data_IF_394244840008
#
_entry.id   IF_394244840008
#
_cell.length_a   1.000
_cell.length_b   1.000
_cell.length_c   1.000
_cell.angle_alpha   90.00
_cell.angle_beta   90.00
_cell.angle_gamma   90.00
#
_symmetry.space_group_name_H-M   'P 1'
#
loop_
_entity.id
_entity.type
_entity.pdbx_description
1 polymer ?
#
# COMPACT_ATOMS: atom_id res chain seq x y z
N UNK A 1 -8.51 -14.68 9.82
CA UNK A 1 -8.61 -15.69 10.19
C UNK A 1 -8.81 -16.14 8.66
N UNK A 2 -8.44 -17.48 8.30
CA UNK A 2 -9.00 -18.05 6.70
C UNK A 2 -7.87 -17.94 5.54
N UNK A 3 -6.73 -17.73 5.96
CA UNK A 3 -5.38 -18.01 5.04
C UNK A 3 -5.74 -19.33 4.29
N UNK A 4 -6.10 -20.33 5.17
CA UNK A 4 -5.96 -21.53 4.99
C UNK A 4 -6.84 -21.80 3.35
N UNK A 5 -7.69 -21.07 2.98
CA UNK A 5 -8.55 -20.91 1.94
C UNK A 5 -7.47 -20.66 0.76
N UNK A 6 -6.03 -19.98 0.74
CA UNK A 6 -5.25 -20.28 -0.73
C UNK A 6 -4.35 -21.56 -0.76
N UNK A 7 -4.92 -22.57 0.14
CA UNK A 7 -3.95 -24.33 -0.20
C UNK A 7 -5.03 -24.65 -0.97
N UNK A 8 -4.07 -25.65 -1.67
CA UNK A 8 -4.94 -26.76 -2.28
C UNK A 8 -5.97 -27.28 -1.78
N UNK A 9 -7.22 -27.72 -2.38
CA UNK A 9 -8.69 -28.38 -1.78
C UNK A 9 -8.10 -29.58 -0.80
N UNK A 10 -7.37 -30.49 -1.40
CA UNK A 10 -6.87 -31.60 -0.39
C UNK A 10 -6.26 -31.52 0.22
N UNK A 11 -5.91 -30.39 0.93
CA UNK A 11 -4.03 -29.89 2.09
C UNK A 11 -4.84 -30.03 3.33
N UNK A 12 -4.59 -31.19 3.78
CA UNK A 12 -4.10 -31.42 5.35
C UNK A 12 -4.79 -30.50 6.41
N UNK A 13 -3.91 -29.43 6.43
CA UNK A 13 -3.94 -28.04 7.39
C UNK A 13 -5.85 -27.60 6.95
N UNK A 14 -6.28 -27.85 5.97
CA UNK A 14 -7.85 -26.90 5.72
C UNK A 14 -8.15 -27.65 6.77
N UNK A 15 -8.36 -29.31 6.86
CA UNK A 15 -8.74 -30.28 7.62
C UNK A 15 -8.78 -30.49 9.59
N UNK A 16 -7.53 -29.53 9.32
CA UNK A 16 -6.76 -29.84 10.81
C UNK A 16 -7.73 -28.46 11.32
N UNK A 17 -8.68 -28.79 12.55
CA UNK A 17 -8.99 -27.76 13.56
C UNK A 17 -8.16 -27.63 14.62
N UNK A 18 -7.45 -28.61 15.24
CA UNK A 18 -6.89 -28.86 16.26
C UNK A 18 -5.80 -27.82 16.52
N UNK A 19 -4.88 -27.65 14.82
CA UNK A 19 -3.72 -26.55 15.16
C UNK A 19 -4.15 -25.19 14.97
N UNK A 20 -5.14 -25.14 14.64
CA UNK A 20 -5.97 -24.02 14.42
C UNK A 20 -7.17 -23.61 14.71
N UNK A 21 -8.12 -22.80 14.51
CA UNK A 21 -9.18 -21.50 14.99
C UNK A 21 -10.31 -22.93 15.11
N UNK A 22 -10.02 -24.45 15.07
CA UNK A 22 -11.04 -24.90 15.53
C UNK A 22 -12.04 -24.97 14.42
N UNK A 23 -12.08 -24.74 12.87
CA UNK A 23 -12.69 -24.70 12.06
C UNK A 23 -12.35 -25.53 10.80
N UNK A 24 -13.11 -26.14 10.11
CA UNK A 24 -12.35 -26.93 8.48
C UNK A 24 -12.70 -25.59 7.47
N UNK A 25 -11.64 -25.12 6.87
CA UNK A 25 -11.66 -24.18 6.04
C UNK A 25 -12.20 -25.04 4.41
N UNK A 26 -13.64 -25.14 4.11
CA UNK A 26 -13.99 -25.74 2.72
C UNK A 26 -14.35 -24.43 1.76
N UNK A 27 -13.94 -23.42 2.49
CA UNK A 27 -14.46 -21.93 1.71
C UNK A 27 -13.36 -22.37 0.48
N UNK A 28 -14.00 -21.36 -0.14
CA UNK A 28 -12.41 -21.13 -1.68
C UNK A 28 -11.61 -19.94 -1.38
N UNK A 29 -10.69 -20.05 -2.08
CA UNK A 29 -9.89 -18.57 -2.18
C UNK A 29 -11.09 -17.78 -2.65
N UNK A 30 -10.71 -16.56 -1.75
CA UNK A 30 -10.95 -15.09 -2.30
C UNK A 30 -11.20 -14.88 -3.45
N UNK A 31 -11.42 -14.32 -4.58
CA UNK A 31 -11.16 -14.23 -5.87
C UNK A 31 -10.44 -12.93 -5.99
N UNK A 32 -9.38 -12.83 -6.60
CA UNK A 32 -8.95 -11.63 -7.19
C UNK A 32 -9.38 -11.07 -7.91
N UNK A 33 -9.78 -9.94 -7.12
CA UNK A 33 -10.45 -8.70 -7.81
C UNK A 33 -9.75 -8.11 -8.75
N UNK A 34 -10.14 -8.08 -10.07
CA UNK A 34 -8.69 -7.48 -11.01
C UNK A 34 -8.90 -6.00 -10.93
N UNK A 35 -8.10 -5.44 -11.67
CA UNK A 35 -7.73 -3.73 -11.73
C UNK A 35 -8.75 -2.69 -11.93
N UNK A 36 -9.70 -3.39 -13.22
CA UNK A 36 -10.86 -2.89 -13.34
C UNK A 36 -12.02 -2.91 -12.34
N UNK A 37 -12.18 -4.15 -11.46
CA UNK A 37 -13.05 -4.46 -10.39
C UNK A 37 -13.06 -3.66 -9.34
N UNK A 38 -11.93 -3.25 -8.75
CA UNK A 38 -11.46 -2.26 -8.25
C UNK A 38 -11.66 -0.95 -8.29
N UNK A 39 -11.58 -0.35 -9.42
CA UNK A 39 -11.82 0.90 -9.74
C UNK A 39 -13.26 1.02 -9.88
N UNK A 40 -14.20 0.04 -10.24
CA UNK A 40 -15.44 -0.12 -10.53
C UNK A 40 -16.13 0.30 -9.11
N UNK A 41 -15.12 -0.22 -8.27
CA UNK A 41 -15.63 -0.13 -6.44
C UNK A 41 -15.25 1.60 -5.81
N UNK A 42 -14.51 1.81 -6.77
CA UNK A 42 -13.73 3.36 -6.16
C UNK A 42 -14.11 4.44 -6.86
N UNK A 43 -14.96 3.76 -8.01
CA UNK A 43 -15.46 4.91 -8.59
C UNK A 43 -16.79 5.97 -8.27
N UNK A 44 -17.40 4.74 -7.19
CA UNK A 44 -18.58 5.33 -6.46
C UNK A 44 -18.18 6.25 -5.51
N UNK A 45 -16.46 6.16 -5.47
CA UNK A 45 -16.10 7.36 -4.17
C UNK A 45 -15.66 8.35 -4.92
N UNK A 46 -15.33 9.16 -5.79
CA UNK A 46 -15.23 10.41 -6.68
C UNK A 46 -15.32 11.10 -6.04
N UNK A 47 -14.54 12.72 -6.20
CA UNK A 47 -15.44 13.56 -5.65
C UNK A 47 -15.61 13.80 -3.87
N UNK A 48 -15.27 12.84 -3.29
CA UNK A 48 -15.92 12.81 -1.65
C UNK A 48 -14.69 13.44 -1.05
N UNK A 49 -15.41 14.84 -0.98
CA UNK A 49 -14.37 15.71 0.24
C UNK A 49 -13.30 14.79 1.18
N UNK A 50 -12.01 14.78 1.42
CA UNK A 50 -11.06 14.00 2.21
C UNK A 50 -11.18 14.70 3.75
N UNK A 51 -11.94 14.57 4.47
CA UNK A 51 -12.10 15.56 5.89
C UNK A 51 -11.92 14.49 7.01
N UNK A 52 -11.34 15.04 8.12
CA UNK A 52 -10.53 14.49 9.40
C UNK A 52 -12.09 14.93 10.51
N UNK A 53 -12.47 16.01 9.78
CA UNK A 53 -13.79 16.43 10.64
C UNK A 53 -15.09 15.48 10.67
N UNK A 54 -15.19 15.00 11.82
CA UNK A 54 -16.48 13.91 11.83
C UNK A 54 -17.55 14.55 11.55
N UNK A 55 -18.16 15.57 11.43
CA UNK A 55 -19.15 15.88 10.98
C UNK A 55 -19.07 16.47 9.44
N UNK A 56 -18.28 16.30 8.43
CA UNK A 56 -18.34 16.41 7.51
C UNK A 56 -17.98 14.82 6.54
N UNK A 57 -17.70 13.60 7.77
CA UNK A 57 -17.61 13.02 7.18
C UNK A 57 -18.83 12.19 6.82
N UNK A 58 -18.68 11.93 5.36
CA UNK A 58 -20.35 11.26 4.53
C UNK A 58 -19.79 9.49 5.11
N UNK A 59 -21.30 8.94 5.51
CA UNK A 59 -21.24 7.31 6.03
C UNK A 59 -21.46 6.80 4.26
N UNK A 60 -20.37 6.32 3.87
CA UNK A 60 -20.51 5.33 2.69
C UNK A 60 -21.54 3.98 2.81
N UNK A 61 -22.67 3.40 2.47
CA UNK A 61 -23.19 2.81 2.46
C UNK A 61 -22.48 1.23 1.68
N UNK A 62 -21.62 0.25 2.04
CA UNK A 62 -21.14 -0.84 2.03
C UNK A 62 -21.89 -2.17 1.32
N UNK A 63 -23.36 -2.09 1.30
CA UNK A 63 -24.11 -2.67 1.29
C UNK A 63 -24.06 -2.95 -0.51
N UNK A 64 -23.47 -2.74 -1.37
CA UNK A 64 -24.17 -3.04 -3.03
C UNK A 64 -23.20 -3.97 -3.14
N UNK A 65 -21.11 -3.87 -2.91
CA UNK A 65 -20.61 -4.43 -3.68
C UNK A 65 -19.23 -5.10 -2.66
N UNK A 66 -19.41 -5.38 -1.53
CA UNK A 66 -18.71 -5.89 -0.81
C UNK A 66 -17.53 -5.08 -0.66
N UNK A 67 -17.80 -3.98 -1.36
CA UNK A 67 -16.22 -3.06 -1.23
C UNK A 67 -16.40 -2.27 0.46
N UNK A 68 -15.57 -2.56 1.07
CA UNK A 68 -14.69 -1.70 2.45
C UNK A 68 -13.94 -0.48 1.72
N UNK A 69 -14.26 -0.08 0.83
CA UNK A 69 -13.39 1.23 0.45
C UNK A 69 -14.43 2.68 1.16
N UNK A 70 -13.50 3.22 1.74
CA UNK A 70 -14.20 4.30 2.51
C UNK A 70 -13.33 5.81 1.77
N UNK A 71 -12.18 5.65 0.94
CA UNK A 71 -11.59 6.57 0.02
C UNK A 71 -11.44 6.47 -1.11
N UNK A 72 -11.07 7.68 -2.25
CA UNK A 72 -10.41 6.62 -3.21
C UNK A 72 -9.05 7.27 -2.96
N UNK A 73 -7.94 6.95 -3.27
CA UNK A 73 -6.40 7.12 -3.21
C UNK A 73 -5.84 7.38 -4.51
N UNK A 74 -5.54 9.07 -4.54
CA UNK A 74 -4.58 9.31 -5.90
C UNK A 74 -3.52 8.62 -6.50
N UNK A 75 -3.75 7.03 -6.08
CA UNK A 75 -3.01 6.48 -6.82
C UNK A 75 -4.15 5.64 -7.98
N UNK A 76 -5.24 5.27 -7.93
CA UNK A 76 -6.44 4.89 -8.76
C UNK A 76 -6.22 5.79 -10.01
N UNK A 77 -5.98 7.14 -9.98
CA UNK A 77 -5.81 8.06 -11.32
C UNK A 77 -4.27 7.73 -12.13
N UNK A 78 -3.32 6.88 -11.52
CA UNK A 78 -2.23 6.41 -12.26
C UNK A 78 -2.91 5.82 -13.92
N UNK A 79 -2.72 6.01 -14.90
CA UNK A 79 -2.80 5.81 -16.01
C UNK A 79 -2.19 3.63 -15.97
N UNK A 80 -1.17 3.62 -15.27
CA UNK A 80 -0.66 2.25 -15.63
C UNK A 80 -1.41 1.66 -13.93
N UNK A 81 -2.18 2.12 -12.96
CA UNK A 81 -2.46 1.87 -12.14
C UNK A 81 -2.91 0.23 -12.40
N UNK A 82 -4.27 0.47 -13.45
CA UNK A 82 -4.87 -1.36 -14.16
C UNK A 82 -3.86 -1.99 -14.23
N UNK A 83 -2.80 -1.86 -14.59
CA UNK A 83 -1.84 -2.98 -15.01
C UNK A 83 -1.39 -3.47 -14.02
N UNK A 84 -1.17 -2.80 -13.02
CA UNK A 84 -0.64 -3.37 -11.77
C UNK A 84 -0.53 -5.09 -11.31
N UNK A 85 0.16 -5.49 -11.33
CA UNK A 85 -0.45 -6.95 -10.58
C UNK A 85 0.23 -7.45 -9.06
N UNK A 86 0.60 -6.46 -8.64
CA UNK A 86 0.83 -6.61 -7.40
C UNK A 86 0.21 -5.02 -6.90
N UNK A 87 -0.85 -5.02 -6.51
CA UNK A 87 -1.38 -3.94 -6.27
C UNK A 87 -1.15 -2.84 -5.04
N UNK A 88 -0.73 -3.30 -3.88
CA UNK A 88 0.28 -3.09 -2.89
C UNK A 88 1.85 -2.39 -3.20
N UNK A 89 2.48 -3.16 -3.91
CA UNK A 89 3.16 -2.14 -4.42
C UNK A 89 3.61 -0.91 -4.43
N UNK A 90 3.56 -0.19 -3.42
CA UNK A 90 4.22 1.32 -3.79
C UNK A 90 4.68 1.70 -5.07
N UNK A 91 4.64 2.86 -5.39
CA UNK A 91 4.78 3.27 -6.97
C UNK A 91 6.62 3.25 -6.84
N UNK A 92 7.26 2.08 -7.37
CA UNK A 92 8.53 1.75 -7.60
C UNK A 92 9.51 3.08 -8.26
N UNK A 93 8.75 3.68 -9.41
CA UNK A 93 9.13 4.27 -10.13
C UNK A 93 9.25 5.71 -9.97
N UNK A 94 8.01 6.34 -8.91
CA UNK A 94 7.64 7.70 -8.14
C UNK A 94 8.61 7.55 -6.86
N UNK A 95 8.87 6.47 -6.32
CA UNK A 95 10.27 6.25 -5.16
C UNK A 95 11.69 6.49 -5.88
N UNK A 96 11.85 5.69 -6.78
CA UNK A 96 13.02 5.65 -7.76
C UNK A 96 13.37 7.29 -7.85
N UNK A 97 12.19 7.79 -9.11
CA UNK A 97 12.68 9.38 -9.26
C UNK A 97 13.07 10.12 -7.95
N UNK A 98 11.69 10.00 -6.59
CA UNK A 98 12.35 11.08 -5.54
C UNK A 98 13.81 10.64 -5.16
N UNK A 99 13.88 8.76 -4.88
CA UNK A 99 15.22 8.81 -3.98
C UNK A 99 16.59 9.62 -5.49
N UNK A 100 16.34 8.83 -6.43
CA UNK A 100 17.43 9.20 -7.86
C UNK A 100 17.69 10.85 -7.73
N UNK A 101 16.78 11.62 -7.58
CA UNK A 101 16.53 13.08 -8.35
C UNK A 101 17.23 13.61 -6.46
N UNK A 102 16.77 13.35 -5.12
CA UNK A 102 17.48 13.33 -4.21
C UNK A 102 19.30 13.21 -3.77
N UNK A 103 19.37 11.42 -4.23
CA UNK A 103 20.86 11.40 -4.50
C UNK A 103 21.46 12.68 -5.70
N UNK A 104 20.96 12.66 -6.86
CA UNK A 104 21.62 13.87 -7.52
C UNK A 104 21.58 15.36 -7.51
N UNK A 105 20.53 15.44 -6.46
CA UNK A 105 20.77 17.19 -5.86
C UNK A 105 22.16 16.94 -4.75
N UNK A 106 22.03 16.02 -3.99
CA UNK A 106 23.37 15.57 -3.14
C UNK A 106 24.76 16.08 -4.00
N UNK A 107 25.01 14.80 -4.66
CA UNK A 107 26.00 14.75 -5.67
C UNK A 107 26.50 16.43 -6.29
N UNK A 108 25.85 17.03 -6.76
CA UNK A 108 25.55 17.82 -7.45
C UNK A 108 25.33 19.41 -7.12
N UNK A 109 25.44 18.98 -5.61
CA UNK A 109 25.16 20.81 -5.26
C UNK A 109 24.27 21.56 -5.13
N UNK A 110 23.24 21.13 -5.73
CA UNK A 110 21.82 21.85 -6.00
C UNK A 110 21.03 22.51 -4.98
N UNK A 111 21.71 23.74 -5.11
CA UNK A 111 20.85 24.68 -4.16
C UNK A 111 19.13 24.16 -4.13
N UNK A 112 18.63 24.11 -2.93
CA UNK A 112 16.99 23.90 -2.90
C UNK A 112 16.68 22.88 -3.88
N UNK A 113 17.20 21.61 -4.15
CA UNK A 113 16.73 19.86 -4.25
C UNK A 113 17.52 19.06 -3.47
N UNK A 114 18.00 19.66 -3.35
CA UNK A 114 19.19 18.97 -1.57
C UNK A 114 17.94 18.64 -0.31
N UNK A 115 17.88 17.88 0.01
CA UNK A 115 17.09 17.17 1.35
C UNK A 115 17.93 17.59 2.69
N UNK A 116 19.22 17.53 2.86
CA UNK A 116 20.08 18.07 3.51
C UNK A 116 20.12 19.32 4.40
N UNK A 117 19.29 19.05 5.61
CA UNK A 117 18.72 20.13 6.12
C UNK A 117 19.10 19.99 7.18
N UNK A 118 19.72 21.05 8.50
CA UNK A 118 20.11 20.93 9.51
C UNK A 118 19.60 19.95 10.87
N UNK A 119 18.19 19.81 10.53
CA UNK A 119 17.75 18.59 11.24
C UNK A 119 18.18 17.29 10.49
N UNK A 120 17.99 17.07 9.61
CA UNK A 120 18.46 15.67 8.84
C UNK A 120 20.05 15.55 8.66
N UNK A 121 21.10 16.29 9.05
CA UNK A 121 22.00 15.91 9.68
C UNK A 121 22.44 15.88 11.53
N UNK A 122 21.19 16.68 12.12
CA UNK A 122 21.42 16.34 13.32
C UNK A 122 20.78 14.75 13.70
N UNK A 123 20.08 14.22 12.72
CA UNK A 123 19.11 12.63 12.68
C UNK A 123 19.73 11.95 12.51
N UNK A 124 20.92 12.05 11.87
CA UNK A 124 22.15 11.76 11.16
C UNK A 124 22.91 11.01 11.78
N UNK A 125 23.42 12.57 12.73
CA UNK A 125 24.78 11.66 14.15
C UNK A 125 24.36 11.34 15.15
N UNK A 126 22.59 11.36 15.50
CA UNK A 126 21.71 10.45 16.48
C UNK A 126 21.74 9.26 16.05
N UNK A 127 21.60 8.78 14.69
CA UNK A 127 21.50 7.23 14.41
C UNK A 127 23.07 7.33 14.06
N UNK A 128 23.29 6.22 15.28
CA UNK A 128 25.06 5.98 15.19
C UNK A 128 25.53 4.83 13.84
N UNK A 129 25.36 5.42 12.42
CA UNK A 129 25.56 5.09 11.38
C UNK A 129 27.04 5.38 11.09
N UNK A 130 27.52 4.46 11.57
CA UNK A 130 29.56 5.07 12.07
C UNK A 130 29.71 5.09 10.40
N UNK A 131 30.69 6.16 10.48
CA UNK A 131 31.15 6.25 8.80
C UNK A 131 32.56 5.33 8.50
N UNK A 132 31.67 4.38 7.58
CA UNK A 132 33.10 3.58 7.31
C UNK A 132 33.98 4.03 6.94
N UNK A 133 35.11 4.46 7.23
CA UNK A 133 36.34 4.80 6.20
C UNK A 133 36.85 3.49 5.46
N UNK A 134 36.21 3.20 4.09
CA UNK A 134 37.66 2.86 2.97
C UNK A 134 39.09 3.47 3.52
N UNK A 135 39.82 2.65 4.27
CA UNK A 135 41.20 3.08 3.80
C UNK A 135 41.43 2.21 2.79
#
# INVERSE_FOLDING_TARGET
MGHRRYLPLNHKWRNDKALFDNTIEHRQPLEMLSGDDILDQVADLDGLPLTKDPQKKIKISHKKKGADWNKKSIFFDLPYWKTLLLRHNFDVIHIEKNICDNILGTILDVKRKTKDTLSTQLDLQQTKIQKVSCQ
#
